data_IF_001735888368
#
_entry.id   IF_001735888368
#
_cell.length_a   1.000
_cell.length_b   1.000
_cell.length_c   1.000
_cell.angle_alpha   90.00
_cell.angle_beta   90.00
_cell.angle_gamma   90.00
#
_symmetry.space_group_name_H-M   'P 1'
#
loop_
_entity.id
_entity.type
_entity.pdbx_description
1 polymer ?
#
# COMPACT_ATOMS: atom_id res chain seq x y z
N UNK A 1 -15.75 8.29 9.54
CA UNK A 1 -14.39 7.93 9.95
C UNK A 1 -13.49 8.60 11.14
N UNK A 2 -14.23 9.41 12.09
CA UNK A 2 -13.20 9.86 12.91
C UNK A 2 -13.38 8.34 13.47
N UNK A 3 -14.09 7.94 14.41
CA UNK A 3 -13.75 6.64 15.31
C UNK A 3 -12.66 5.58 14.20
N UNK A 4 -12.14 5.40 13.45
CA UNK A 4 -11.84 4.69 12.44
C UNK A 4 -9.99 5.26 12.26
N UNK A 5 -10.00 6.69 12.39
CA UNK A 5 -8.58 7.20 12.37
C UNK A 5 -7.90 7.04 13.88
N UNK A 6 -8.98 6.77 14.98
CA UNK A 6 -8.59 6.08 16.49
C UNK A 6 -7.81 4.99 16.22
N UNK A 7 -8.76 3.93 15.12
CA UNK A 7 -8.22 2.83 15.03
C UNK A 7 -6.45 2.35 14.27
N UNK A 8 -6.36 3.35 13.36
CA UNK A 8 -4.94 3.53 12.68
C UNK A 8 -3.81 3.93 13.59
N UNK A 9 -4.82 4.01 15.00
CA UNK A 9 -3.46 4.79 16.30
C UNK A 9 -2.62 3.35 16.57
N UNK A 10 -3.55 2.25 16.19
CA UNK A 10 -3.21 0.35 17.40
C UNK A 10 -1.82 0.57 16.22
N UNK A 11 -1.74 0.86 15.16
CA UNK A 11 -0.31 0.83 14.13
C UNK A 11 0.91 1.37 15.18
N UNK A 12 0.51 2.55 15.45
CA UNK A 12 1.72 3.25 16.41
C UNK A 12 1.80 2.66 18.11
N UNK A 13 1.16 2.01 18.11
CA UNK A 13 1.46 0.93 19.42
C UNK A 13 2.48 -0.13 19.24
N UNK A 14 3.21 -0.35 17.90
CA UNK A 14 4.24 -1.05 16.79
C UNK A 14 5.54 -0.58 17.29
N UNK A 15 5.76 1.11 17.26
CA UNK A 15 6.78 2.64 17.86
C UNK A 15 6.94 2.37 19.27
N UNK A 16 6.16 2.26 20.10
CA UNK A 16 6.19 2.13 21.43
C UNK A 16 6.68 0.37 21.79
N UNK A 17 5.99 -0.71 21.27
CA UNK A 17 6.46 -1.70 21.34
C UNK A 17 7.98 -2.29 20.84
N UNK A 18 8.63 -1.40 19.41
CA UNK A 18 9.80 -1.33 19.00
C UNK A 18 10.61 -0.93 20.11
N UNK A 19 10.47 0.13 20.83
CA UNK A 19 11.75 0.67 21.46
C UNK A 19 11.57 -0.05 23.11
N UNK A 20 10.37 -0.41 23.66
CA UNK A 20 10.13 -1.02 24.64
C UNK A 20 10.67 -2.36 24.32
N UNK A 21 11.03 -3.02 23.51
CA UNK A 21 11.60 -4.56 23.29
C UNK A 21 13.39 -4.33 23.79
N UNK A 22 13.49 -3.55 23.86
CA UNK A 22 15.01 -2.91 24.32
C UNK A 22 16.34 -3.75 23.14
N UNK A 23 15.77 -2.89 21.77
CA UNK A 23 16.61 -4.00 20.56
C UNK A 23 18.42 -3.32 21.35
N UNK A 24 18.85 -3.91 20.30
CA UNK A 24 20.01 -4.28 20.34
C UNK A 24 20.79 -3.26 19.94
N UNK A 25 21.36 -1.78 20.27
CA UNK A 25 21.30 -0.81 19.57
C UNK A 25 22.25 -0.67 18.63
N UNK A 26 23.26 -1.49 18.96
CA UNK A 26 24.64 -1.97 17.54
C UNK A 26 23.99 -2.58 16.62
N UNK A 27 23.37 -3.49 16.95
CA UNK A 27 22.56 -4.61 15.82
C UNK A 27 21.53 -3.60 15.24
N UNK A 28 20.65 -3.46 15.74
CA UNK A 28 19.61 -2.15 14.84
C UNK A 28 20.53 -0.98 14.03
N UNK A 29 21.71 -0.51 14.56
CA UNK A 29 22.40 0.60 13.57
C UNK A 29 22.66 -0.03 12.18
N UNK A 30 23.65 -1.08 12.77
CA UNK A 30 24.43 -1.93 11.62
C UNK A 30 22.74 -2.55 10.75
N UNK A 31 22.14 -3.16 11.14
CA UNK A 31 20.84 -3.56 10.28
C UNK A 31 20.25 -2.49 9.46
N UNK A 32 20.42 -1.24 10.28
CA UNK A 32 19.50 0.06 9.24
C UNK A 32 20.35 0.72 8.14
N UNK A 33 21.75 0.26 8.57
CA UNK A 33 22.74 1.30 7.90
C UNK A 33 23.68 0.69 6.61
N UNK A 34 23.55 -0.42 7.09
CA UNK A 34 24.82 -1.65 6.18
C UNK A 34 23.81 -2.97 5.75
N UNK A 35 23.55 -2.13 4.46
CA UNK A 35 22.59 -3.54 3.53
C UNK A 35 23.57 -4.76 3.62
N UNK A 36 22.30 -5.73 3.73
CA UNK A 36 22.87 -7.60 3.70
C UNK A 36 22.22 -7.45 2.08
N UNK A 37 22.80 -8.20 1.19
CA UNK A 37 21.96 -9.12 0.31
C UNK A 37 22.32 -10.58 0.12
N UNK A 38 21.41 -10.99 0.16
CA UNK A 38 21.31 -12.20 -0.09
C UNK A 38 20.22 -12.71 -1.19
N UNK A 39 20.66 -13.63 -2.26
CA UNK A 39 20.06 -14.18 -4.06
C UNK A 39 19.24 -15.52 -3.78
N UNK A 40 18.95 -15.47 -2.19
CA UNK A 40 17.92 -16.47 -2.07
C UNK A 40 16.53 -16.00 -1.90
N UNK A 41 15.50 -16.88 -3.01
CA UNK A 41 14.32 -16.46 -3.33
C UNK A 41 13.23 -16.01 -2.02
N UNK A 42 13.80 -16.27 -0.91
CA UNK A 42 12.33 -15.87 -0.06
C UNK A 42 13.16 -14.26 0.43
N UNK A 43 14.61 -13.58 0.25
CA UNK A 43 14.73 -12.59 0.22
C UNK A 43 14.28 -11.44 -0.94
N UNK A 44 14.41 -11.97 -2.46
CA UNK A 44 13.94 -11.37 -3.39
C UNK A 44 12.60 -10.90 -3.06
N UNK A 45 11.78 -12.00 -2.99
CA UNK A 45 10.32 -12.12 -2.76
C UNK A 45 10.19 -11.01 -1.42
N UNK A 46 10.49 -10.90 -0.48
CA UNK A 46 10.19 -10.02 0.73
C UNK A 46 10.78 -8.68 0.01
N UNK A 47 12.03 -8.37 -0.53
CA UNK A 47 12.38 -7.49 -1.14
C UNK A 47 11.03 -6.73 -2.12
N UNK A 48 10.48 -7.44 -3.05
CA UNK A 48 10.13 -7.25 -4.02
C UNK A 48 8.62 -6.79 -3.29
N UNK A 49 8.45 -7.74 -2.51
CA UNK A 49 6.84 -7.19 -1.41
C UNK A 49 6.85 -5.98 -0.79
N UNK A 50 7.99 -5.84 -0.04
CA UNK A 50 8.02 -4.19 0.31
C UNK A 50 8.10 -3.22 -0.47
N UNK A 51 8.81 -3.20 -1.51
CA UNK A 51 8.48 -2.03 -2.46
C UNK A 51 7.08 -2.18 -3.19
N UNK A 52 6.66 -3.36 -3.59
CA UNK A 52 5.65 -3.23 -4.09
C UNK A 52 4.30 -2.72 -3.37
N UNK A 53 4.61 -2.66 -1.66
CA UNK A 53 3.17 -2.09 -1.02
C UNK A 53 3.52 -0.92 -0.96
N UNK A 54 4.89 -0.12 -0.93
CA UNK A 54 5.24 1.33 -0.79
C UNK A 54 5.23 2.23 -1.83
N UNK A 55 4.84 1.23 -3.40
CA UNK A 55 5.27 2.32 -4.43
C UNK A 55 3.73 1.47 -5.07
N UNK A 56 2.49 1.11 -4.38
CA UNK A 56 1.55 0.63 -5.07
C UNK A 56 0.74 1.39 -5.94
N UNK A 57 1.12 0.81 -7.38
CA UNK A 57 0.81 1.71 -8.46
C UNK A 57 -0.92 2.44 -8.88
N UNK A 58 -2.08 1.13 -8.24
CA UNK A 58 -3.30 1.72 -8.15
C UNK A 58 -3.02 3.00 -7.32
N UNK A 59 -2.57 3.61 -6.48
CA UNK A 59 -2.51 4.61 -5.67
C UNK A 59 -2.20 5.79 -6.52
N UNK A 60 -1.78 5.68 -8.04
CA UNK A 60 -1.53 6.88 -8.84
C UNK A 60 -2.30 7.21 -9.52
N UNK A 61 -3.23 6.30 -9.97
CA UNK A 61 -4.28 6.71 -10.53
C UNK A 61 -5.82 6.59 -9.42
N UNK A 62 -5.70 5.95 -8.30
CA UNK A 62 -7.32 6.03 -7.20
C UNK A 62 -6.99 7.79 -6.80
N UNK A 63 -5.69 8.12 -6.77
CA UNK A 63 -5.25 9.55 -6.23
C UNK A 63 -6.16 10.48 -6.98
N UNK A 64 -5.58 10.72 -8.42
CA UNK A 64 -6.07 11.13 -9.27
C UNK A 64 -7.45 11.40 -9.58
N UNK A 65 -8.26 9.81 -9.49
CA UNK A 65 -9.86 10.06 -9.83
C UNK A 65 -10.59 10.02 -8.50
N UNK A 66 -9.96 10.36 -7.15
CA UNK A 66 -10.70 10.95 -6.28
C UNK A 66 -10.59 12.25 -5.92
N UNK A 67 -9.36 13.19 -6.68
CA UNK A 67 -9.18 14.75 -7.00
C UNK A 67 -10.09 14.87 -7.72
N UNK A 68 -10.71 14.20 -8.98
CA UNK A 68 -11.95 14.48 -9.53
C UNK A 68 -12.77 14.53 -9.27
N UNK A 69 -13.27 13.25 -8.22
CA UNK A 69 -14.56 13.03 -7.54
C UNK A 69 -14.85 13.89 -6.63
N UNK A 70 -14.02 14.82 -5.64
CA UNK A 70 -14.10 16.01 -4.73
C UNK A 70 -14.26 17.22 -5.65
N UNK A 71 -13.58 17.50 -6.70
CA UNK A 71 -14.00 18.60 -7.50
C UNK A 71 -15.42 18.39 -8.28
N UNK A 72 -15.84 17.35 -8.68
CA UNK A 72 -17.23 17.39 -8.81
C UNK A 72 -18.13 17.60 -7.86
N UNK A 73 -17.68 17.28 -6.80
CA UNK A 73 -18.65 17.04 -5.78
C UNK A 73 -18.54 18.87 -5.09
N UNK A 74 -17.71 19.40 -5.26
CA UNK A 74 -17.24 20.86 -5.20
C UNK A 74 -17.97 21.78 -6.30
N UNK A 75 -18.61 20.84 -7.20
CA UNK A 75 -19.64 21.61 -7.87
C UNK A 75 -18.61 22.13 -9.37
N UNK A 76 -17.49 21.55 -9.99
CA UNK A 76 -16.52 21.59 -10.93
C UNK A 76 -17.03 20.69 -11.77
N UNK A 77 -18.33 20.57 -12.33
CA UNK A 77 -18.62 19.53 -13.54
C UNK A 77 -18.21 19.65 -14.67
N UNK A 78 -17.58 20.65 -15.32
CA UNK A 78 -17.23 20.54 -16.39
C UNK A 78 -15.52 20.55 -16.76
N UNK A 79 -15.01 20.04 -17.82
CA UNK A 79 -13.55 20.19 -17.89
C UNK A 79 -12.49 21.53 -17.70
N UNK A 80 -13.37 22.25 -18.26
CA UNK A 80 -12.83 23.38 -18.51
C UNK A 80 -12.36 24.56 -17.06
N UNK A 81 -13.03 23.68 -15.89
CA UNK A 81 -13.76 24.22 -14.52
C UNK A 81 -12.50 23.46 -13.74
N UNK A 82 -11.99 22.49 -13.91
CA UNK A 82 -11.27 21.50 -13.68
C UNK A 82 -9.49 21.54 -14.16
N UNK A 83 -9.85 22.50 -15.54
CA UNK A 83 -8.23 22.68 -15.91
C UNK A 83 -7.73 24.06 -15.32
N UNK A 84 -6.81 23.82 -14.32
CA UNK A 84 -5.70 24.67 -14.41
C UNK A 84 -5.34 24.53 -12.64
N UNK A 85 -4.15 23.66 -12.57
CA UNK A 85 -3.68 23.64 -11.29
C UNK A 85 -2.53 24.47 -11.18
N UNK A 86 -2.63 24.89 -9.58
CA UNK A 86 -2.11 26.09 -8.89
C UNK A 86 -0.89 25.84 -8.44
N UNK A 87 0.48 26.02 -8.14
CA UNK A 87 1.73 26.03 -7.23
C UNK A 87 1.51 25.66 -6.28
N UNK A 88 0.13 26.59 -5.65
CA UNK A 88 -0.05 26.46 -4.32
C UNK A 88 -0.83 24.86 -4.16
N UNK A 89 -1.64 24.37 -4.71
CA UNK A 89 -2.61 23.15 -4.82
C UNK A 89 -1.11 22.15 -4.52
N UNK A 90 -0.33 21.92 -5.88
CA UNK A 90 0.72 21.34 -5.99
C UNK A 90 1.44 21.30 -4.73
N UNK A 91 1.75 22.35 -4.19
CA UNK A 91 2.70 22.14 -2.87
C UNK A 91 1.80 21.80 -1.73
N UNK A 92 0.88 21.79 -1.72
CA UNK A 92 -0.26 21.03 -0.40
C UNK A 92 -0.24 19.56 -0.73
N UNK A 93 -0.77 19.37 -1.88
CA UNK A 93 -0.58 17.96 -2.09
C UNK A 93 0.80 17.03 -2.38
N UNK A 94 1.58 17.92 -2.62
CA UNK A 94 2.94 17.33 -2.41
C UNK A 94 3.59 17.16 -0.88
N UNK A 95 3.11 18.14 0.21
CA UNK A 95 3.44 18.23 1.61
C UNK A 95 2.57 16.82 2.31
N UNK A 96 1.27 16.58 1.73
CA UNK A 96 0.23 15.88 2.23
C UNK A 96 0.90 14.33 1.74
N UNK A 97 1.53 14.32 0.85
CA UNK A 97 2.03 13.18 -0.03
C UNK A 97 3.45 12.69 0.80
N UNK A 98 3.96 13.84 1.08
CA UNK A 98 5.30 14.05 1.59
C UNK A 98 5.28 13.24 2.88
N UNK A 99 4.28 13.97 4.12
CA UNK A 99 4.13 13.35 5.77
C UNK A 99 3.48 12.15 5.72
N UNK A 100 2.32 11.94 4.77
CA UNK A 100 1.83 10.67 5.10
C UNK A 100 2.92 9.34 4.43
N UNK A 101 3.74 8.97 2.74
CA UNK A 101 4.16 8.28 3.25
C UNK A 101 5.21 8.80 4.23
N UNK A 102 6.10 9.30 4.49
CA UNK A 102 7.11 9.68 5.62
C UNK A 102 6.43 8.93 7.16
N UNK A 103 5.13 8.63 7.68
CA UNK A 103 4.84 8.51 8.89
C UNK A 103 4.40 6.76 8.42
N UNK A 104 3.88 6.73 6.89
CA UNK A 104 4.25 5.05 6.79
C UNK A 104 5.28 4.28 6.88
N UNK A 105 6.17 4.60 6.29
CA UNK A 105 7.45 3.96 6.32
C UNK A 105 7.85 3.79 7.74
N UNK A 106 7.92 5.08 8.27
CA UNK A 106 8.12 4.31 9.97
C UNK A 106 7.55 4.31 10.89
N UNK A 107 5.97 3.53 10.46
CA UNK A 107 5.14 2.55 11.47
C UNK A 107 5.70 1.27 10.45
N UNK A 108 6.03 1.05 9.17
CA UNK A 108 6.79 0.08 8.46
C UNK A 108 8.37 -0.43 8.57
N UNK A 109 8.89 0.51 9.44
CA UNK A 109 10.28 0.34 10.07
C UNK A 109 10.05 0.03 11.90
N UNK A 110 9.20 0.13 12.30
CA UNK A 110 8.73 -0.20 13.53
C UNK A 110 8.28 -0.80 13.51
N UNK A 111 7.31 -1.88 12.76
CA UNK A 111 7.04 -3.18 12.65
C UNK A 111 8.11 -4.24 12.43
N UNK A 112 9.15 -3.98 11.29
CA UNK A 112 9.84 -4.74 11.06
C UNK A 112 11.22 -4.87 12.75
N UNK A 113 11.00 -3.75 13.05
CA UNK A 113 11.99 -3.55 14.24
C UNK A 113 11.41 -4.54 15.22
N UNK A 114 10.24 -4.17 15.88
CA UNK A 114 9.68 -4.52 16.76
C UNK A 114 9.55 -6.39 16.62
N UNK A 115 9.24 -6.81 15.61
CA UNK A 115 9.18 -8.23 14.57
C UNK A 115 10.66 -8.95 14.98
N UNK A 116 11.75 -8.19 14.37
CA UNK A 116 12.89 -8.37 14.86
C UNK A 116 13.34 -8.90 15.82
N UNK A 117 12.92 -7.85 17.41
CA UNK A 117 13.61 -7.53 18.29
C UNK A 117 12.74 -8.54 19.52
N UNK A 118 11.54 -9.03 18.76
CA UNK A 118 10.71 -10.15 19.71
C UNK A 118 10.69 -11.42 19.02
N UNK A 119 9.76 -11.42 17.86
CA UNK A 119 9.72 -12.51 17.28
C UNK A 119 11.02 -13.81 16.83
N UNK A 120 12.12 -12.81 15.93
CA UNK A 120 13.10 -13.02 15.08
C UNK A 120 14.04 -13.68 16.23
N UNK A 121 13.90 -12.73 18.04
CA UNK A 121 14.97 -13.43 18.84
C UNK A 121 14.64 -14.50 19.56
N UNK A 122 13.13 -15.05 19.40
CA UNK A 122 12.69 -16.11 19.88
C UNK A 122 12.47 -17.62 18.88
N UNK A 123 13.12 -17.14 17.90
CA UNK A 123 13.04 -18.08 16.78
C UNK A 123 11.75 -18.37 16.30
N UNK A 124 10.72 -17.99 16.42
CA UNK A 124 9.85 -17.90 15.16
C UNK A 124 9.72 -17.17 14.30
N UNK A 125 10.09 -17.22 12.82
CA UNK A 125 10.16 -17.35 12.02
C UNK A 125 9.08 -17.42 10.35
N UNK A 126 8.30 -18.38 11.26
CA UNK A 126 6.85 -18.59 10.39
C UNK A 126 5.53 -18.45 11.15
N UNK A 127 5.65 -16.98 10.23
CA UNK A 127 3.78 -16.20 10.80
C UNK A 127 3.01 -16.47 9.67
N UNK A 128 1.90 -17.67 10.60
CA UNK A 128 1.20 -18.22 9.73
C UNK A 128 -0.52 -17.37 10.15
N UNK A 129 -0.51 -16.82 11.41
CA UNK A 129 -1.55 -16.26 12.14
C UNK A 129 -1.26 -14.15 12.65
N UNK A 130 -2.72 -14.09 12.16
CA UNK A 130 -2.77 -12.72 12.97
C UNK A 130 -2.15 -12.27 14.36
N UNK A 131 -2.37 -13.27 14.96
CA UNK A 131 -2.21 -14.35 16.26
C UNK A 131 -0.76 -14.63 16.41
N UNK A 132 -0.17 -14.56 15.79
CA UNK A 132 1.17 -14.78 15.81
C UNK A 132 1.99 -13.60 15.92
N UNK A 133 1.64 -12.67 14.57
CA UNK A 133 2.18 -11.23 14.41
C UNK A 133 1.61 -9.98 15.78
N UNK A 134 0.41 -10.45 16.22
CA UNK A 134 0.69 -9.43 17.64
C UNK A 134 1.45 -10.08 18.43
N UNK A 135 2.24 -11.20 18.96
CA UNK A 135 3.03 -11.75 19.47
C UNK A 135 4.24 -10.17 19.90
N UNK A 136 4.31 -9.35 18.69
CA UNK A 136 5.64 -8.03 18.60
C UNK A 136 5.03 -7.04 19.13
N UNK A 137 3.60 -6.96 19.46
CA UNK A 137 2.84 -6.00 20.48
C UNK A 137 2.88 -6.41 21.67
N UNK A 138 3.50 -7.42 22.20
CA UNK A 138 3.50 -7.95 23.65
C UNK A 138 4.12 -6.95 24.50
N UNK A 139 5.71 -6.35 24.23
CA UNK A 139 6.06 -5.18 24.96
C UNK A 139 5.64 -4.20 25.35
N UNK A 140 4.51 -3.95 24.31
CA UNK A 140 3.90 -2.46 24.90
C UNK A 140 2.48 -2.66 25.42
N UNK A 141 1.63 -3.98 24.70
CA UNK A 141 0.30 -4.33 25.02
C UNK A 141 0.16 -5.56 26.24
N UNK A 142 1.23 -6.18 26.25
CA UNK A 142 1.41 -7.01 27.29
C UNK A 142 0.27 -8.33 26.66
N UNK A 143 -0.77 -8.70 27.32
CA UNK A 143 -1.77 -9.70 27.33
C UNK A 143 -2.77 -9.00 26.37
N UNK A 144 -2.61 -8.00 25.74
CA UNK A 144 -3.65 -7.34 25.00
C UNK A 144 -3.47 -6.79 23.61
N UNK A 145 -1.95 -7.54 23.53
CA UNK A 145 -1.54 -7.23 22.25
C UNK A 145 -2.16 -8.12 21.30
N UNK A 146 -2.90 -8.94 21.66
CA UNK A 146 -4.22 -9.49 20.53
C UNK A 146 -4.71 -8.84 20.28
N UNK A 147 -6.04 -8.48 21.49
CA UNK A 147 -6.80 -7.36 21.15
C UNK A 147 -6.70 -6.27 20.28
N UNK A 148 -5.53 -5.42 21.11
CA UNK A 148 -5.16 -4.45 20.53
C UNK A 148 -4.40 -4.37 18.83
N UNK A 149 -4.42 -5.24 18.54
CA UNK A 149 -4.25 -6.16 16.84
C UNK A 149 -5.12 -5.98 16.23
N UNK A 150 -6.57 -6.93 16.84
CA UNK A 150 -7.36 -7.22 16.33
C UNK A 150 -7.93 -5.93 15.92
N UNK A 151 -8.18 -4.85 17.14
CA UNK A 151 -8.77 -3.98 17.34
C UNK A 151 -8.54 -2.97 16.27
N UNK A 152 -7.17 -2.92 15.91
CA UNK A 152 -6.17 -1.83 14.68
C UNK A 152 -6.67 -3.24 13.21
N UNK A 153 -6.24 -4.30 13.11
CA UNK A 153 -6.90 -4.64 11.89
C UNK A 153 -8.77 -4.69 11.20
N UNK A 154 -9.15 -4.75 12.27
CA UNK A 154 -10.48 -4.70 11.87
C UNK A 154 -10.75 -3.04 11.89
N UNK A 155 -10.27 -2.39 12.37
CA UNK A 155 -10.17 -0.66 11.92
C UNK A 155 -9.62 -0.08 10.64
N UNK A 156 -8.41 -1.03 9.87
CA UNK A 156 -7.98 -0.91 9.04
C UNK A 156 -8.83 -1.31 7.90
N UNK A 157 -9.08 -2.49 8.09
CA UNK A 157 -9.96 -3.35 7.10
C UNK A 157 -11.05 -2.46 6.78
N UNK A 158 -11.74 -1.99 7.91
CA UNK A 158 -13.14 -1.25 7.48
C UNK A 158 -13.22 -0.29 6.74
N UNK A 159 -12.06 0.80 6.64
CA UNK A 159 -11.34 1.47 5.92
C UNK A 159 -11.14 1.40 4.57
N UNK A 160 -10.13 0.05 4.29
CA UNK A 160 -9.77 -0.11 3.19
C UNK A 160 -10.49 -1.12 2.60
N UNK A 161 -11.18 -1.73 2.72
CA UNK A 161 -12.02 -2.43 1.94
C UNK A 161 -13.16 -1.65 1.12
N UNK A 162 -14.09 -0.69 1.81
CA UNK A 162 -14.84 0.02 0.29
C UNK A 162 -13.75 0.61 -0.24
N UNK A 163 -13.17 1.36 -0.21
CA UNK A 163 -11.98 2.23 -1.04
C UNK A 163 -11.24 1.13 -2.07
N UNK A 164 -10.91 -0.31 -1.96
CA UNK A 164 -10.37 -1.13 -2.66
C UNK A 164 -11.24 -1.52 -3.26
N UNK A 165 -12.25 -2.10 -2.80
CA UNK A 165 -13.68 -2.51 -3.86
C UNK A 165 -14.06 -1.79 -4.55
N UNK A 166 -14.47 -0.86 -4.06
CA UNK A 166 -14.66 0.78 -4.97
C UNK A 166 -13.62 0.89 -6.10
N UNK A 167 -12.76 0.95 -5.56
CA UNK A 167 -11.50 1.06 -7.22
C UNK A 167 -11.19 0.14 -8.04
N UNK A 168 -11.30 -1.32 -7.34
CA UNK A 168 -11.54 -2.23 -8.60
C UNK A 168 -12.81 -2.24 -9.62
N UNK A 169 -14.23 -2.02 -8.55
CA UNK A 169 -15.46 -1.42 -9.07
C UNK A 169 -15.24 -0.46 -10.21
N UNK A 170 -14.73 0.90 -9.81
CA UNK A 170 -14.44 1.75 -10.95
C UNK A 170 -12.89 1.39 -12.11
N UNK A 171 -12.53 0.54 -11.81
CA UNK A 171 -11.42 0.20 -12.93
C UNK A 171 -12.79 -0.45 -14.22
N UNK A 172 -13.03 -1.72 -13.24
CA UNK A 172 -14.27 -2.31 -14.24
C UNK A 172 -15.21 -2.18 -15.16
N UNK A 173 -15.73 -1.16 -14.24
CA UNK A 173 -16.72 -0.31 -15.03
C UNK A 173 -16.60 0.31 -15.87
N UNK A 174 -15.67 1.31 -15.84
CA UNK A 174 -14.56 2.18 -16.72
C UNK A 174 -13.96 1.32 -17.75
N UNK A 175 -13.84 0.15 -17.65
CA UNK A 175 -13.16 -0.52 -18.63
C UNK A 175 -14.10 -1.15 -19.58
N UNK A 176 -15.04 -1.95 -19.22
CA UNK A 176 -16.54 -2.19 -19.93
C UNK A 176 -17.05 -0.84 -19.77
N UNK A 177 -17.33 0.31 -20.03
CA UNK A 177 -17.86 1.60 -20.30
C UNK A 177 -19.25 1.49 -19.59
N UNK A 178 -19.57 0.86 -18.78
CA UNK A 178 -21.01 0.81 -17.75
C UNK A 178 -21.16 2.10 -16.55
N UNK A 179 -22.17 2.06 -16.38
CA UNK A 179 -22.42 3.69 -15.31
C UNK A 179 -21.56 2.83 -13.97
N UNK A 180 -21.05 3.99 -13.10
CA UNK A 180 -20.16 3.91 -12.41
C UNK A 180 -20.46 4.92 -11.21
N UNK A 181 -20.00 4.78 -9.79
CA UNK A 181 -19.56 6.28 -9.28
C UNK A 181 -20.40 5.71 -7.95
N UNK A 182 -19.87 5.50 -6.68
CA UNK A 182 -20.54 6.00 -5.11
C UNK A 182 -21.60 6.48 -4.96
N UNK A 183 -21.82 7.94 -5.51
CA UNK A 183 -23.30 8.44 -5.36
C UNK A 183 -24.15 8.58 -6.43
N UNK A 184 -23.99 7.33 -7.19
CA UNK A 184 -25.13 7.01 -8.40
C UNK A 184 -26.03 5.70 -7.77
N UNK A 185 -27.41 5.76 -7.43
CA UNK A 185 -28.44 4.74 -7.04
C UNK A 185 -28.12 3.42 -7.36
N UNK A 186 -27.89 2.51 -6.30
CA UNK A 186 -27.83 1.23 -6.33
C UNK A 186 -28.51 0.56 -7.28
N UNK A 187 -29.78 1.14 -7.52
CA UNK A 187 -30.76 0.39 -8.43
C UNK A 187 -30.18 1.01 -10.45
N UNK A 188 -29.23 2.09 -10.35
CA UNK A 188 -28.85 2.51 -11.72
C UNK A 188 -27.10 2.28 -12.29
N UNK A 189 -26.73 1.83 -10.97
CA UNK A 189 -25.73 1.09 -11.28
C UNK A 189 -25.00 0.24 -10.91
N UNK A 190 -25.90 -0.77 -11.37
CA UNK A 190 -26.27 -2.49 -10.37
C UNK A 190 -24.84 -3.28 -10.89
N UNK A 191 -24.30 -3.04 -11.78
CA UNK A 191 -22.82 -3.95 -12.11
C UNK A 191 -21.60 -3.01 -11.44
N UNK A 192 -21.44 -1.86 -10.84
CA UNK A 192 -20.56 -1.42 -10.13
C UNK A 192 -20.81 -2.06 -8.42
N UNK A 193 -21.88 -2.19 -7.90
CA UNK A 193 -22.32 -2.63 -6.33
C UNK A 193 -22.24 -4.05 -6.85
N UNK A 194 -22.49 -4.90 -7.73
CA UNK A 194 -22.48 -6.39 -7.88
C UNK A 194 -20.97 -7.04 -7.91
N UNK A 195 -20.12 -6.12 -8.67
CA UNK A 195 -18.51 -6.21 -8.16
C UNK A 195 -18.05 -5.92 -6.94
N UNK A 196 -18.60 -5.20 -6.58
CA UNK A 196 -18.45 -4.77 -5.04
C UNK A 196 -18.78 -6.11 -4.08
N UNK A 197 -20.05 -6.51 -4.20
CA UNK A 197 -20.75 -7.59 -3.42
C UNK A 197 -20.18 -8.64 -3.76
N UNK A 198 -19.28 -8.68 -5.16
CA UNK A 198 -18.63 -10.58 -5.59
C UNK A 198 -17.35 -10.49 -4.84
N UNK A 199 -16.70 -9.38 -4.70
CA UNK A 199 -15.24 -9.05 -4.18
C UNK A 199 -15.20 -9.34 -2.97
N UNK A 200 -16.27 -8.63 -2.18
CA UNK A 200 -16.52 -9.21 -0.75
C UNK A 200 -16.68 -10.77 -0.21
N UNK A 201 -17.40 -11.34 -1.31
CA UNK A 201 -17.96 -12.43 -1.05
C UNK A 201 -16.79 -13.86 -0.82
N UNK A 202 -16.30 -13.51 -2.08
CA UNK A 202 -14.63 -13.97 -2.60
C UNK A 202 -13.76 -14.11 -1.52
N UNK A 203 -13.62 -12.25 -1.09
CA UNK A 203 -12.64 -12.59 0.16
C UNK A 203 -13.14 -13.03 1.24
N UNK A 204 -14.35 -13.62 1.82
CA UNK A 204 -14.84 -14.18 2.65
C UNK A 204 -14.59 -15.58 2.67
N UNK A 205 -15.11 -15.92 1.37
CA UNK A 205 -14.51 -17.27 0.54
C UNK A 205 -13.74 -18.49 0.84
N UNK A 206 -12.45 -17.28 0.69
CA UNK A 206 -11.16 -17.44 0.63
C UNK A 206 -10.45 -17.95 2.04
N UNK A 207 -11.26 -18.05 3.17
CA UNK A 207 -10.96 -18.57 4.83
C UNK A 207 -11.24 -19.75 4.53
N UNK A 208 -12.63 -20.04 3.59
CA UNK A 208 -13.39 -21.78 4.07
C UNK A 208 -12.16 -22.67 3.11
N UNK A 209 -11.64 -22.03 1.99
CA UNK A 209 -10.92 -22.74 1.15
C UNK A 209 -9.69 -22.97 1.56
N UNK A 210 -9.30 -22.65 3.09
CA UNK A 210 -8.16 -23.37 3.44
C UNK A 210 -6.86 -22.32 3.15
N UNK A 211 -6.70 -21.27 2.41
CA UNK A 211 -5.91 -20.28 2.02
C UNK A 211 -5.33 -20.16 3.63
N UNK A 212 -4.18 -19.64 3.39
CA UNK A 212 -3.58 -18.88 4.67
C UNK A 212 -3.82 -17.24 4.49
N UNK A 213 -4.73 -16.78 4.71
CA UNK A 213 -4.51 -15.23 4.74
C UNK A 213 -3.58 -14.39 4.64
N UNK A 214 -2.39 -14.56 5.74
CA UNK A 214 -1.22 -13.60 5.77
C UNK A 214 0.01 -14.09 4.43
N UNK A 215 -0.69 -15.72 4.39
CA UNK A 215 0.41 -16.03 2.19
C UNK A 215 -0.19 -15.22 1.78
N UNK A 216 -1.54 -15.25 1.46
CA UNK A 216 -2.33 -14.73 0.12
C UNK A 216 -1.83 -12.97 0.10
N UNK A 217 -2.21 -12.22 1.59
CA UNK A 217 -1.17 -10.70 1.73
C UNK A 217 0.02 -10.89 0.89
N UNK A 218 0.77 -11.71 1.56
CA UNK A 218 2.24 -11.52 1.03
C UNK A 218 2.49 -11.59 -0.51
N UNK A 219 1.66 -12.59 -1.48
CA UNK A 219 2.47 -12.98 -2.65
C UNK A 219 1.10 -12.00 -3.03
N UNK A 220 0.10 -11.22 -2.58
CA UNK A 220 -0.33 -10.13 -3.34
C UNK A 220 0.44 -8.88 -3.19
N UNK A 221 1.47 -8.75 -2.16
CA UNK A 221 2.14 -7.69 -2.04
C UNK A 221 3.32 -8.02 -3.23
N UNK A 222 3.96 -8.89 -3.26
CA UNK A 222 4.95 -9.20 -4.34
C UNK A 222 4.34 -9.03 -5.56
N UNK A 223 2.78 -10.15 -6.02
CA UNK A 223 2.44 -9.77 -7.16
C UNK A 223 2.50 -7.88 -7.56
N UNK A 224 2.01 -7.27 -6.72
CA UNK A 224 2.15 -5.66 -6.97
C UNK A 224 2.94 -5.16 -7.18
N UNK A 225 4.54 -5.78 -6.38
CA UNK A 225 5.77 -4.97 -7.14
C UNK A 225 6.04 -5.39 -8.04
N UNK A 226 5.76 -6.70 -9.01
CA UNK A 226 5.84 -7.31 -10.39
C UNK A 226 5.24 -6.84 -11.20
N UNK A 227 4.10 -5.63 -11.04
CA UNK A 227 3.46 -5.30 -11.46
C UNK A 227 3.23 -3.62 -11.60
N UNK A 228 3.97 -3.26 -10.70
CA UNK A 228 4.73 -1.89 -10.55
C UNK A 228 5.45 -1.19 -11.59
N UNK A 229 6.94 -1.82 -11.69
CA UNK A 229 7.34 -1.78 -13.35
C UNK A 229 6.75 -1.17 -14.56
N UNK A 230 6.13 -1.67 -14.53
CA UNK A 230 5.00 -1.40 -15.99
C UNK A 230 4.41 0.01 -15.68
N UNK A 231 3.51 -0.32 -14.93
CA UNK A 231 2.88 1.08 -14.86
C UNK A 231 3.74 2.50 -14.41
N UNK A 232 4.40 2.34 -13.56
CA UNK A 232 5.62 3.37 -13.70
C UNK A 232 6.07 3.69 -14.68
N UNK A 233 6.36 2.51 -15.78
CA UNK A 233 6.72 3.45 -16.79
C UNK A 233 6.02 4.58 -17.81
N UNK A 234 4.80 3.76 -17.66
CA UNK A 234 3.55 5.00 -18.43
C UNK A 234 3.16 5.95 -17.74
N UNK A 235 3.13 5.75 -16.47
CA UNK A 235 3.38 7.21 -15.27
C UNK A 235 4.28 8.09 -15.77
N UNK A 236 5.49 7.87 -16.19
CA UNK A 236 7.00 7.94 -16.46
C UNK A 236 6.77 9.25 -17.77
N UNK A 237 6.14 8.23 -18.57
CA UNK A 237 5.61 8.63 -20.34
C UNK A 237 4.93 9.37 -20.05
N UNK A 238 3.33 9.63 -19.46
CA UNK A 238 2.46 10.60 -19.11
C UNK A 238 3.43 11.81 -18.48
N UNK A 239 4.15 11.81 -17.43
CA UNK A 239 4.11 12.92 -16.64
C UNK A 239 5.31 13.85 -17.08
N UNK A 240 6.23 13.66 -18.59
CA UNK A 240 6.91 13.97 -19.66
C UNK A 240 6.66 14.18 -20.43
N UNK A 241 5.05 14.10 -20.87
CA UNK A 241 4.71 14.77 -21.90
C UNK A 241 3.91 15.76 -22.33
N UNK A 242 4.74 16.86 -22.95
CA UNK A 242 4.24 17.92 -22.88
C UNK A 242 2.59 18.07 -23.09
N UNK A 243 2.21 17.39 -24.11
CA UNK A 243 0.57 17.51 -24.84
C UNK A 243 -0.11 17.32 -23.95
N UNK A 244 0.06 16.44 -22.62
CA UNK A 244 -0.73 15.90 -21.51
C UNK A 244 -0.99 17.20 -20.02
N UNK A 245 0.05 17.28 -20.06
CA UNK A 245 1.03 17.97 -18.96
C UNK A 245 1.32 19.43 -18.98
N UNK A 246 1.28 19.70 -20.28
CA UNK A 246 1.87 21.42 -20.34
C UNK A 246 2.85 21.92 -19.50
N UNK A 247 2.63 22.72 -18.99
CA UNK A 247 3.74 23.66 -18.00
C UNK A 247 4.10 22.76 -17.09
N UNK A 248 3.55 21.80 -16.55
CA UNK A 248 4.06 20.68 -15.48
C UNK A 248 4.53 19.50 -15.53
N UNK A 249 5.44 19.55 -16.71
CA UNK A 249 5.96 18.38 -16.88
C UNK A 249 7.25 18.29 -16.00
N UNK A 250 7.47 16.98 -15.68
CA UNK A 250 8.78 16.42 -14.36
C UNK A 250 10.16 17.65 -14.82
N UNK A 251 10.60 18.03 -13.46
CA UNK A 251 11.63 18.66 -13.30
C UNK A 251 12.71 17.58 -13.35
N UNK A 252 14.32 17.72 -13.27
CA UNK A 252 15.44 16.84 -13.80
C UNK A 252 15.47 15.52 -12.24
N UNK A 253 15.13 16.54 -11.51
CA UNK A 253 15.30 15.45 -9.86
C UNK A 253 14.16 14.48 -10.24
N UNK A 254 13.24 14.57 -10.31
CA UNK A 254 12.03 13.45 -10.06
C UNK A 254 12.06 12.52 -11.27
N UNK A 255 12.32 13.37 -11.90
CA UNK A 255 12.13 12.30 -13.17
C UNK A 255 13.65 11.45 -13.10
N UNK A 256 14.85 11.64 -12.48
CA UNK A 256 15.90 10.83 -12.39
C UNK A 256 15.15 9.98 -11.51
N UNK A 257 14.83 10.12 -10.41
CA UNK A 257 14.24 9.00 -9.44
C UNK A 257 13.21 8.33 -9.62
N UNK A 258 12.11 8.92 -10.08
CA UNK A 258 11.49 8.11 -10.57
C UNK A 258 11.70 6.79 -12.16
N UNK A 259 13.05 7.18 -12.95
CA UNK A 259 13.36 6.51 -13.89
C UNK A 259 14.29 5.37 -13.19
N UNK A 260 15.01 6.01 -12.42
CA UNK A 260 15.93 4.60 -11.36
C UNK A 260 14.75 3.56 -10.32
N UNK A 261 13.80 4.69 -9.47
CA UNK A 261 12.95 3.56 -9.03
C UNK A 261 12.24 2.14 -10.17
N UNK A 262 11.93 3.06 -11.49
CA UNK A 262 11.11 2.18 -12.51
C UNK A 262 12.39 1.09 -12.87
N UNK A 263 13.33 1.11 -13.62
CA UNK A 263 14.42 0.31 -13.28
C UNK A 263 15.25 -0.64 -12.24
N UNK A 264 14.89 -0.04 -10.56
CA UNK A 264 15.14 -1.39 -9.41
C UNK A 264 14.30 -2.04 -9.61
N UNK A 265 12.92 -1.52 -9.97
CA UNK A 265 11.45 -2.45 -9.45
C UNK A 265 11.84 -3.72 -10.36
N UNK A 266 12.10 -3.03 -11.91
CA UNK A 266 12.10 -4.40 -13.07
C UNK A 266 13.36 -4.98 -12.65
N UNK A 267 14.38 -4.63 -12.12
CA UNK A 267 15.46 -5.60 -11.64
C UNK A 267 14.74 -6.57 -10.71
N UNK A 268 14.48 -6.15 -9.40
CA UNK A 268 13.69 -7.15 -8.74
C UNK A 268 12.70 -8.13 -9.13
N UNK A 269 12.11 -7.41 -10.23
CA UNK A 269 10.85 -8.32 -10.76
C UNK A 269 11.72 -9.61 -11.09
N UNK A 270 12.77 -9.27 -12.11
CA UNK A 270 13.38 -10.11 -13.33
C UNK A 270 14.03 -11.19 -12.16
N UNK A 271 15.13 -10.63 -11.06
CA UNK A 271 15.60 -11.46 -10.48
C UNK A 271 14.18 -12.39 -9.71
N UNK A 272 13.50 -11.80 -9.46
CA UNK A 272 12.46 -12.89 -8.67
C UNK A 272 11.91 -13.67 -9.62
N UNK A 273 11.67 -13.90 -10.48
CA UNK A 273 11.37 -14.42 -11.81
C UNK A 273 12.36 -15.58 -11.97
N UNK A 274 13.68 -15.44 -12.24
CA UNK A 274 14.54 -16.09 -12.17
C UNK A 274 14.75 -16.70 -11.52
N UNK A 275 14.78 -16.49 -9.80
CA UNK A 275 14.92 -17.24 -8.88
C UNK A 275 13.61 -18.41 -8.25
N UNK A 276 12.54 -17.88 -8.58
CA UNK A 276 11.67 -18.97 -8.49
C UNK A 276 11.27 -20.06 -9.91
N UNK A 277 11.70 -19.39 -10.82
CA UNK A 277 12.16 -20.54 -11.82
C UNK A 277 13.49 -21.46 -11.98
N UNK A 278 14.03 -21.47 -10.67
CA UNK A 278 15.12 -22.47 -10.65
C UNK A 278 14.84 -23.04 -9.43
N UNK A 279 13.59 -22.97 -8.67
CA UNK A 279 13.19 -23.74 -7.34
C UNK A 279 12.15 -24.88 -7.91
#
# INVERSE_FOLDING_TARGET
ERTFRWLTLALFAYIGSAFLAHPDGLAMLKGTLLPTFRLDGTFIATLVAIVGTTISPYLFFWQSNQEVEEEISEGKTNLAQRKGTTVKELRIASWDVTVGMFISNLVMYAIILATAATLFRTGKHDIQSATDAAQALRPFAGNFATVLLAIGLIGSGSLAVPVLAGSAAYALSEAFGWKYGLDEHPGRAKQFYSIIAISMVAGMCMNFLGINPIAALFWTAVINGVLAPPLLVLLMLIVNNTTIMGKWTNSFWPNVFGWLTTILMFVAAIALILTLGKS
#
